data_IF_557442793473
#
_entry.id   IF_557442793473
#
_cell.length_a   1.000
_cell.length_b   1.000
_cell.length_c   1.000
_cell.angle_alpha   90.00
_cell.angle_beta   90.00
_cell.angle_gamma   90.00
#
_symmetry.space_group_name_H-M   'P 1'
#
loop_
_entity.id
_entity.type
_entity.pdbx_description
1 polymer ?
#
# COMPACT_ATOMS: atom_id res chain seq x y z
N UNK A 1 -19.16 -0.98 18.24
CA UNK A 1 -19.15 -2.56 17.80
C UNK A 1 -18.38 -2.82 17.04
N UNK A 2 -17.21 -3.42 17.15
CA UNK A 2 -15.90 -3.66 15.94
C UNK A 2 -16.64 -5.04 15.27
N UNK A 3 -15.64 -5.20 14.15
CA UNK A 3 -16.07 -6.82 14.04
C UNK A 3 -14.84 -7.27 14.58
N UNK A 4 -15.72 -8.98 15.04
CA UNK A 4 -15.24 -10.03 15.96
C UNK A 4 -14.12 -11.37 15.31
N UNK A 5 -13.92 -10.88 14.19
CA UNK A 5 -13.23 -11.75 13.16
C UNK A 5 -12.30 -10.91 12.20
N UNK A 6 -11.15 -11.30 12.47
CA UNK A 6 -9.83 -10.45 11.68
C UNK A 6 -9.29 -11.49 10.68
N UNK A 7 -9.24 -10.95 9.52
CA UNK A 7 -7.68 -11.71 9.06
C UNK A 7 -6.65 -11.80 9.75
N UNK A 8 -5.74 -12.75 9.54
CA UNK A 8 -5.26 -13.35 9.88
C UNK A 8 -3.77 -12.32 10.12
N UNK A 9 -2.28 -12.22 10.62
CA UNK A 9 -0.95 -11.32 10.28
C UNK A 9 -0.57 -11.66 8.84
N UNK A 10 -0.64 -13.10 8.47
CA UNK A 10 -0.22 -13.55 7.47
C UNK A 10 -0.82 -13.30 5.96
N UNK A 11 -2.02 -13.33 6.22
CA UNK A 11 -3.11 -12.52 5.18
C UNK A 11 -3.05 -11.18 5.16
N UNK A 12 -2.74 -9.88 6.25
CA UNK A 12 -2.31 -8.53 6.36
C UNK A 12 -0.92 -8.63 5.85
N UNK A 13 -0.09 -8.98 6.21
CA UNK A 13 1.36 -8.95 5.54
C UNK A 13 1.46 -9.39 3.85
N UNK A 14 0.63 -10.64 3.19
CA UNK A 14 0.24 -10.88 1.74
C UNK A 14 -0.56 -9.76 1.34
N UNK A 15 -1.55 -8.96 1.97
CA UNK A 15 -2.05 -7.81 1.15
C UNK A 15 -0.95 -6.93 1.49
N UNK A 16 -0.38 -5.83 2.27
CA UNK A 16 0.58 -5.46 2.00
C UNK A 16 1.82 -5.33 0.89
N UNK A 17 2.06 -6.76 0.68
CA UNK A 17 3.01 -7.29 -0.47
C UNK A 17 2.11 -7.49 -1.76
N UNK A 18 1.34 -7.14 -1.45
CA UNK A 18 0.39 -7.56 -3.46
C UNK A 18 0.44 -8.88 -3.46
N UNK A 19 0.63 -9.94 -2.45
CA UNK A 19 0.73 -11.15 -2.81
C UNK A 19 -0.31 -12.00 -2.68
N UNK A 20 -1.45 -11.18 -2.39
CA UNK A 20 -2.84 -12.52 -2.36
C UNK A 20 -3.52 -12.58 -3.69
N UNK A 21 -4.31 -13.07 -4.25
CA UNK A 21 -5.23 -13.67 -5.30
C UNK A 21 -6.13 -12.45 -4.96
N UNK A 22 -6.57 -12.07 -6.48
CA UNK A 22 -7.12 -11.07 -6.48
C UNK A 22 -8.62 -11.04 -5.73
N UNK A 23 -9.46 -12.00 -5.50
CA UNK A 23 -10.22 -12.37 -4.44
C UNK A 23 -10.04 -11.98 -3.11
N UNK A 24 -9.53 -12.70 -2.67
CA UNK A 24 -8.62 -12.24 -1.11
C UNK A 24 -8.30 -10.93 -0.76
N UNK A 25 -7.86 -10.47 -2.03
CA UNK A 25 -7.42 -8.86 -1.85
C UNK A 25 -8.59 -8.55 -1.58
N UNK A 26 -9.74 -8.15 -2.22
CA UNK A 26 -10.59 -7.69 -2.67
C UNK A 26 -11.81 -7.77 -1.31
N UNK A 27 -12.21 -8.55 -0.48
CA UNK A 27 -12.19 -8.94 0.66
C UNK A 27 -11.81 -8.65 2.05
N UNK A 28 -10.30 -8.39 1.69
CA UNK A 28 -9.67 -7.82 2.66
C UNK A 28 -9.63 -5.96 2.56
N UNK A 29 -9.79 -5.72 1.36
CA UNK A 29 -9.93 -4.00 0.97
C UNK A 29 -11.16 -3.81 1.89
N UNK A 30 -12.29 -4.53 1.78
CA UNK A 30 -13.68 -4.33 2.23
C UNK A 30 -13.65 -4.31 3.44
N UNK A 31 -12.87 -5.04 4.18
CA UNK A 31 -12.79 -5.39 5.72
C UNK A 31 -11.72 -4.05 6.16
N UNK A 32 -10.56 -4.00 5.85
CA UNK A 32 -9.78 -2.45 6.12
C UNK A 32 -10.58 -1.68 6.36
N UNK A 33 -11.68 -1.12 5.37
CA UNK A 33 -12.71 0.22 5.17
C UNK A 33 -13.18 0.56 6.35
N UNK A 34 -13.56 -0.92 7.28
CA UNK A 34 -14.68 -0.59 8.07
C UNK A 34 -13.73 -0.88 9.83
N UNK A 35 -12.59 -1.76 9.56
CA UNK A 35 -12.06 -1.70 10.56
C UNK A 35 -10.77 -1.07 10.92
N UNK A 36 -10.84 -0.07 12.18
CA UNK A 36 -9.51 0.43 12.71
C UNK A 36 -7.95 -0.53 13.11
N UNK A 37 -8.93 -1.26 13.68
CA UNK A 37 -7.27 -1.98 14.13
C UNK A 37 -6.88 -3.05 13.38
N UNK A 38 -7.33 -3.47 11.95
CA UNK A 38 -6.69 -4.03 10.57
C UNK A 38 -5.82 -3.37 9.93
N UNK A 39 -6.70 -1.96 10.43
CA UNK A 39 -5.97 -0.66 9.04
C UNK A 39 -4.35 -0.50 9.98
N UNK A 40 -4.55 -0.39 11.40
CA UNK A 40 -3.70 -0.43 12.33
C UNK A 40 -2.21 -1.14 12.30
N UNK A 41 -2.74 -3.01 12.20
CA UNK A 41 -1.78 -4.15 12.18
C UNK A 41 -1.18 -4.01 10.32
N UNK A 42 -1.95 -3.70 9.64
CA UNK A 42 -1.55 -3.66 7.89
C UNK A 42 -0.53 -2.46 7.64
N UNK A 43 -0.84 -1.14 8.84
CA UNK A 43 0.80 -0.39 8.77
C UNK A 43 1.92 -0.80 9.02
N UNK A 44 1.66 -1.66 10.15
CA UNK A 44 2.71 -2.36 10.63
C UNK A 44 3.82 -3.06 9.69
N UNK A 45 2.74 -4.16 8.75
CA UNK A 45 3.36 -4.91 8.01
C UNK A 45 3.87 -3.67 6.73
N UNK A 46 3.11 -2.78 6.16
CA UNK A 46 3.68 -2.04 5.18
C UNK A 46 5.12 -1.44 6.13
N UNK A 47 5.12 -0.60 7.07
CA UNK A 47 6.34 -0.14 7.70
C UNK A 47 7.45 -0.62 7.40
N UNK A 48 7.55 -2.37 7.18
CA UNK A 48 8.55 -3.71 7.14
C UNK A 48 8.84 -4.03 5.86
N UNK A 49 7.96 -3.38 4.65
CA UNK A 49 8.02 -3.10 2.94
C UNK A 49 9.01 -1.69 3.21
N UNK A 50 8.51 -0.96 3.88
CA UNK A 50 9.13 0.63 3.64
C UNK A 50 10.87 0.31 4.16
N UNK A 51 10.88 -0.68 5.51
CA UNK A 51 12.25 -0.32 5.85
C UNK A 51 13.27 -1.11 4.77
N UNK A 52 12.68 -2.43 4.10
CA UNK A 52 13.06 -3.56 3.21
C UNK A 52 13.68 -2.62 1.78
N UNK A 53 12.49 -1.75 1.58
CA UNK A 53 12.78 -1.04 0.37
C UNK A 53 14.11 -0.18 0.60
N UNK A 54 14.09 0.37 1.78
CA UNK A 54 15.05 1.97 1.72
C UNK A 54 16.56 0.88 2.14
N UNK A 55 16.94 -0.10 1.84
CA UNK A 55 18.10 -1.22 2.02
C UNK A 55 18.02 -1.27 0.72
N UNK A 56 17.09 -1.28 0.21
CA UNK A 56 17.17 -1.89 -1.55
C UNK A 56 18.06 -0.72 -1.95
N UNK A 57 19.43 -0.83 -2.47
CA UNK A 57 20.14 0.06 -3.71
C UNK A 57 19.51 0.01 -4.77
N UNK A 58 18.86 0.98 -5.60
CA UNK A 58 18.54 0.58 -6.71
C UNK A 58 19.99 0.64 -7.85
N UNK A 59 20.26 -0.13 -8.60
CA UNK A 59 21.13 0.25 -9.50
C UNK A 59 20.01 0.74 -11.07
N UNK A 60 19.14 0.98 -10.88
CA UNK A 60 18.50 2.11 -11.40
C UNK A 60 18.58 3.34 -11.88
N UNK A 61 19.03 3.71 -13.31
CA UNK A 61 19.08 4.74 -13.69
C UNK A 61 17.96 5.75 -14.35
N UNK A 62 17.63 6.99 -12.99
CA UNK A 62 16.52 7.04 -13.24
C UNK A 62 15.73 7.89 -15.26
N UNK A 63 15.08 7.49 -15.37
CA UNK A 63 13.83 7.86 -16.48
C UNK A 63 13.99 9.21 -16.35
N UNK A 64 13.92 9.55 -18.07
CA UNK A 64 13.73 11.25 -18.68
C UNK A 64 12.50 11.78 -17.80
N UNK A 65 11.78 10.10 -17.59
CA UNK A 65 10.29 10.49 -17.08
C UNK A 65 9.74 11.54 -15.90
N UNK A 66 10.87 11.58 -15.08
CA UNK A 66 10.45 12.44 -13.59
C UNK A 66 9.95 14.22 -14.18
N UNK A 67 10.53 14.71 -14.79
CA UNK A 67 9.69 16.21 -15.68
C UNK A 67 8.84 16.02 -15.93
N UNK A 68 8.13 14.92 -17.18
CA UNK A 68 6.83 14.31 -17.39
C UNK A 68 5.67 14.16 -16.47
N UNK A 69 5.94 13.50 -15.58
CA UNK A 69 5.57 13.23 -14.24
C UNK A 69 5.38 14.84 -13.38
N UNK A 70 6.29 15.13 -13.18
CA UNK A 70 6.19 16.75 -12.43
C UNK A 70 5.20 17.60 -12.97
N UNK A 71 5.13 17.91 -14.75
CA UNK A 71 4.04 18.20 -15.21
C UNK A 71 2.75 17.91 -14.95
N UNK A 72 2.49 17.04 -15.08
CA UNK A 72 1.05 16.62 -14.95
C UNK A 72 0.23 16.54 -13.59
N UNK A 73 1.23 16.47 -12.95
CA UNK A 73 1.03 17.15 -10.89
C UNK A 73 0.74 18.75 -10.90
N UNK A 74 1.45 19.60 -11.67
CA UNK A 74 1.32 21.45 -11.46
C UNK A 74 0.13 21.40 -12.86
N UNK A 75 -0.19 20.62 -14.08
CA UNK A 75 -1.57 20.86 -14.45
C UNK A 75 -2.99 20.35 -13.52
N UNK A 76 -2.58 19.67 -12.87
CA UNK A 76 -3.75 19.19 -11.66
C UNK A 76 -4.30 20.24 -11.18
N UNK A 77 -3.44 20.46 -10.00
CA UNK A 77 -2.97 21.78 -9.39
C UNK A 77 -3.54 23.39 -9.63
N UNK A 78 -3.41 23.68 -11.15
CA UNK A 78 -3.60 24.79 -11.77
C UNK A 78 -5.28 24.79 -11.75
N UNK A 79 -6.26 23.54 -12.19
CA UNK A 79 -7.48 23.20 -12.24
C UNK A 79 -8.49 23.30 -10.79
N UNK A 80 -7.51 23.37 -10.06
CA UNK A 80 -8.53 24.27 -8.40
C UNK A 80 -8.98 25.94 -7.99
#
# INVERSE_FOLDING_TARGET
MGPLHHPDDATLVSYAAGALSQVISLVTAAHLERCAECRARLRQAEAIGGVLMQQHTSSVVPLKGRSAMLARLYEQQAGF
#
